data_IF_335283826909
#
_entry.id   IF_335283826909
#
_cell.length_a   1.000
_cell.length_b   1.000
_cell.length_c   1.000
_cell.angle_alpha   90.00
_cell.angle_beta   90.00
_cell.angle_gamma   90.00
#
_symmetry.space_group_name_H-M   'P 1'
#
loop_
_entity.id
_entity.type
_entity.pdbx_description
1 polymer ?
#
# COMPACT_ATOMS: atom_id res chain seq x y z
N UNK A 1 -6.90 -34.84 -10.96
CA UNK A 1 -5.72 -34.68 -11.51
C UNK A 1 -5.28 -32.62 -11.67
N UNK A 2 -6.58 -32.02 -12.07
CA UNK A 2 -6.55 -30.81 -12.79
C UNK A 2 -6.32 -29.65 -10.92
N UNK A 3 -6.67 -29.99 -10.41
CA UNK A 3 -6.54 -29.27 -8.95
C UNK A 3 -5.10 -28.79 -8.27
N UNK A 4 -4.62 -30.05 -8.49
CA UNK A 4 -2.99 -29.56 -7.98
C UNK A 4 -2.50 -28.85 -9.05
N UNK A 5 -2.47 -28.52 -10.51
CA UNK A 5 -1.87 -27.22 -11.40
C UNK A 5 -2.39 -26.11 -11.36
N UNK A 6 -3.86 -26.07 -11.02
CA UNK A 6 -4.57 -24.38 -10.10
C UNK A 6 -3.62 -23.85 -9.23
N UNK A 7 -3.58 -24.62 -8.35
CA UNK A 7 -3.41 -24.27 -7.02
C UNK A 7 -1.47 -23.71 -7.08
N UNK A 8 -0.70 -24.60 -7.59
CA UNK A 8 0.59 -24.27 -8.39
C UNK A 8 0.89 -22.62 -8.98
N UNK A 9 -0.47 -22.64 -10.24
CA UNK A 9 -0.41 -21.50 -10.79
C UNK A 9 -0.87 -20.35 -10.02
N UNK A 10 -1.91 -20.56 -9.19
CA UNK A 10 -2.33 -19.60 -7.33
C UNK A 10 -0.98 -19.43 -6.88
N UNK A 11 -0.08 -19.63 -6.45
CA UNK A 11 0.99 -20.06 -5.74
C UNK A 11 1.91 -18.82 -6.68
N UNK A 12 2.37 -19.52 -7.60
CA UNK A 12 3.57 -18.64 -8.22
C UNK A 12 3.08 -17.13 -8.84
N UNK A 13 1.74 -17.09 -9.17
CA UNK A 13 1.30 -15.83 -9.05
C UNK A 13 1.19 -14.56 -7.92
N UNK A 14 0.55 -15.23 -6.57
CA UNK A 14 0.94 -14.62 -5.60
C UNK A 14 2.42 -14.38 -5.41
N UNK A 15 3.15 -15.23 -5.23
CA UNK A 15 4.62 -15.15 -5.41
C UNK A 15 5.50 -13.87 -5.85
N UNK A 16 4.80 -13.80 -7.49
CA UNK A 16 5.31 -12.81 -7.95
C UNK A 16 5.08 -11.91 -8.10
N UNK A 17 3.44 -11.41 -7.48
CA UNK A 17 2.97 -10.12 -7.28
C UNK A 17 3.58 -9.54 -6.06
N UNK A 18 3.39 -10.28 -4.57
CA UNK A 18 4.53 -10.06 -3.73
C UNK A 18 5.74 -9.37 -4.42
N UNK A 19 6.66 -10.10 -4.62
CA UNK A 19 7.93 -9.72 -5.20
C UNK A 19 7.92 -8.17 -6.16
N UNK A 20 7.18 -8.28 -7.52
CA UNK A 20 6.46 -7.11 -7.46
C UNK A 20 6.71 -6.13 -6.92
N UNK A 21 5.26 -6.26 -6.02
CA UNK A 21 4.92 -4.99 -5.19
C UNK A 21 6.35 -4.56 -3.92
N UNK A 22 7.00 -5.34 -3.72
CA UNK A 22 8.07 -5.45 -2.95
C UNK A 22 9.18 -4.50 -3.06
N UNK A 23 9.42 -4.77 -4.76
CA UNK A 23 10.89 -3.97 -5.33
C UNK A 23 9.58 -2.75 -6.20
N UNK A 24 9.40 -2.64 -6.55
CA UNK A 24 7.83 -1.43 -6.71
C UNK A 24 7.73 -0.47 -5.54
N UNK A 25 7.40 -1.05 -4.49
CA UNK A 25 7.38 0.12 -3.22
C UNK A 25 8.49 0.55 -2.97
N UNK A 26 9.51 -0.26 -2.96
CA UNK A 26 10.72 0.43 -2.70
C UNK A 26 11.16 1.13 -3.53
N UNK A 27 11.05 1.01 -4.83
CA UNK A 27 11.76 1.62 -5.79
C UNK A 27 10.83 2.99 -5.68
N UNK A 28 9.64 3.50 -5.47
CA UNK A 28 9.21 4.52 -5.05
C UNK A 28 9.47 4.95 -4.14
N UNK A 29 9.74 4.83 -3.31
CA UNK A 29 10.32 5.22 -1.86
C UNK A 29 11.48 5.86 -1.90
N UNK A 30 12.31 5.18 -2.58
CA UNK A 30 13.85 5.74 -2.81
C UNK A 30 14.20 6.63 -4.18
N UNK A 31 12.95 6.48 -4.96
CA UNK A 31 12.94 7.51 -5.84
C UNK A 31 12.14 8.96 -5.52
N UNK A 32 10.78 8.56 -4.77
CA UNK A 32 9.82 9.79 -4.55
C UNK A 32 10.09 10.66 -3.55
N UNK A 33 10.70 9.39 -2.10
CA UNK A 33 11.12 10.05 -1.16
C UNK A 33 12.58 10.22 -0.50
N UNK A 34 13.33 9.39 -1.51
CA UNK A 34 14.58 9.96 -1.16
C UNK A 34 15.25 8.37 0.19
N UNK A 35 14.49 8.06 0.42
CA UNK A 35 14.74 6.90 1.67
C UNK A 35 14.35 5.39 1.24
N UNK A 36 15.47 4.80 1.56
CA UNK A 36 15.54 3.26 1.62
C UNK A 36 14.91 2.85 2.63
N UNK A 37 13.65 2.23 1.96
CA UNK A 37 12.78 1.04 3.12
C UNK A 37 13.94 -0.08 3.37
N UNK A 38 14.80 -0.91 3.07
CA UNK A 38 15.26 -1.49 3.43
C UNK A 38 16.09 -1.28 4.75
N UNK A 39 15.94 -0.02 5.12
CA UNK A 39 16.67 0.30 6.97
C UNK A 39 15.65 0.49 7.71
N UNK A 40 14.24 0.51 7.84
CA UNK A 40 12.98 0.65 8.00
C UNK A 40 12.67 -0.79 8.45
N UNK A 41 13.09 -1.96 8.73
CA UNK A 41 12.87 -2.93 9.69
C UNK A 41 11.28 -3.70 9.56
N UNK A 42 10.77 -3.69 10.85
CA UNK A 42 9.95 -3.81 11.26
C UNK A 42 8.08 -3.23 10.45
N UNK A 43 8.79 -1.50 10.35
CA UNK A 43 7.84 -0.68 9.65
C UNK A 43 7.44 -0.78 8.44
N UNK A 44 8.61 -1.75 7.66
CA UNK A 44 8.59 -2.04 6.28
C UNK A 44 7.50 -2.82 6.23
N UNK A 45 7.38 -4.06 7.14
CA UNK A 45 6.38 -4.86 6.77
C UNK A 45 4.83 -4.65 7.37
N UNK A 46 4.95 -3.58 8.08
CA UNK A 46 3.63 -2.94 8.42
C UNK A 46 3.25 -2.31 7.27
N UNK A 47 4.05 -0.93 6.88
CA UNK A 47 3.71 0.02 5.85
C UNK A 47 3.10 -1.48 4.30
N UNK A 48 4.02 -2.49 3.73
CA UNK A 48 3.74 -2.90 2.99
C UNK A 48 2.42 -3.78 2.80
N UNK A 49 1.85 -4.19 4.17
CA UNK A 49 0.79 -4.72 4.53
C UNK A 49 -0.52 -3.84 4.71
N UNK A 50 -0.14 -2.51 4.96
CA UNK A 50 -1.05 -1.60 5.04
C UNK A 50 -1.47 -1.36 3.06
N UNK A 51 -0.33 -1.28 2.64
CA UNK A 51 -0.38 -0.89 1.19
C UNK A 51 -1.08 -2.19 0.32
N UNK A 52 -1.31 -3.13 0.63
CA UNK A 52 -1.66 -4.51 0.23
C UNK A 52 -3.15 -4.37 0.57
N UNK A 53 -3.24 -3.82 1.93
CA UNK A 53 -4.73 -3.52 2.33
C UNK A 53 -5.58 -2.46 1.69
N UNK A 54 -4.52 -1.43 1.09
CA UNK A 54 -5.40 -0.25 1.13
C UNK A 54 -6.16 -0.82 -0.63
N UNK A 55 -5.04 -1.15 -1.53
CA UNK A 55 -5.08 -1.58 -2.43
C UNK A 55 -6.19 -2.75 -2.54
N UNK A 56 -6.53 -3.76 -2.28
CA UNK A 56 -7.71 -4.50 -2.05
C UNK A 56 -8.84 -3.51 -1.69
N UNK A 57 -8.87 -3.20 -0.62
CA UNK A 57 -10.22 -1.97 -0.27
C UNK A 57 -10.50 -0.90 -1.61
N UNK A 58 -9.15 -0.70 -2.85
CA UNK A 58 -9.58 0.50 -2.86
C UNK A 58 -10.30 -0.45 -4.32
N UNK A 59 -9.82 -1.29 -4.39
CA UNK A 59 -10.48 -2.48 -6.02
C UNK A 59 -11.55 -3.10 -5.55
N UNK A 60 -11.85 -3.41 -4.05
CA UNK A 60 -13.30 -3.57 -3.73
C UNK A 60 -14.29 -2.53 -3.98
N UNK A 61 -13.99 -1.33 -3.50
CA UNK A 61 -14.41 -0.03 -3.75
C UNK A 61 -14.84 0.38 -5.58
N UNK A 62 -13.88 -0.05 -6.26
CA UNK A 62 -13.65 0.54 -7.65
C UNK A 62 -14.95 -0.71 -8.04
N UNK A 63 -14.87 -1.92 -7.67
CA UNK A 63 -16.09 -3.00 -7.99
C UNK A 63 -17.13 -2.73 -7.82
N UNK A 64 -17.37 -1.51 -7.09
CA UNK A 64 -18.83 -1.79 -6.16
C UNK A 64 -19.49 0.10 -6.29
N UNK A 65 -19.84 0.23 -7.24
CA UNK A 65 -20.59 1.47 -7.96
C UNK A 65 -21.12 2.33 -6.61
N UNK A 66 -22.13 1.41 -6.06
CA UNK A 66 -22.86 2.13 -5.08
C UNK A 66 -21.95 2.50 -3.54
N UNK A 67 -20.86 2.42 -3.58
CA UNK A 67 -19.88 2.99 -2.69
C UNK A 67 -19.01 4.27 -2.76
N UNK A 68 -19.10 4.26 -4.24
CA UNK A 68 -18.94 6.01 -4.64
C UNK A 68 -19.88 7.16 -3.93
N UNK A 69 -20.52 7.02 -3.06
CA UNK A 69 -21.23 7.92 -1.89
C UNK A 69 -20.07 7.68 -0.52
N UNK A 70 -19.28 9.14 -0.29
CA UNK A 70 -18.35 8.93 0.77
C UNK A 70 -18.84 8.49 1.86
N UNK A 71 -20.08 9.39 2.29
CA UNK A 71 -20.91 9.23 3.54
C UNK A 71 -20.80 7.89 4.03
N UNK A 72 -21.69 6.94 2.82
CA UNK A 72 -21.79 5.21 3.01
C UNK A 72 -20.88 4.45 2.85
N UNK A 73 -19.61 4.77 2.40
CA UNK A 73 -18.63 4.06 2.52
C UNK A 73 -17.62 4.01 4.05
N UNK A 74 -18.09 5.46 4.49
CA UNK A 74 -17.19 5.69 5.76
C UNK A 74 -17.74 5.16 6.97
N UNK A 75 -19.16 4.66 6.75
CA UNK A 75 -20.18 4.12 7.93
C UNK A 75 -19.99 2.70 7.89
N UNK A 76 -19.49 2.10 6.48
CA UNK A 76 -19.24 0.88 6.35
C UNK A 76 -17.61 0.04 7.01
N UNK A 77 -17.54 -1.02 7.09
CA UNK A 77 -16.50 -1.56 8.27
C UNK A 77 -15.23 -1.28 7.06
N UNK A 78 -15.57 -1.46 5.37
CA UNK A 78 -14.59 -1.19 5.07
C UNK A 78 -13.46 0.26 4.82
N UNK A 79 -14.89 1.25 4.76
CA UNK A 79 -14.40 2.76 5.41
C UNK A 79 -13.69 2.83 6.27
N UNK A 80 -13.92 2.28 7.54
CA UNK A 80 -12.94 2.20 9.24
C UNK A 80 -11.48 1.73 8.82
N UNK A 81 -11.71 0.43 8.26
CA UNK A 81 -10.55 0.33 7.95
C UNK A 81 -9.42 0.93 6.95
N UNK A 82 -10.30 1.14 5.99
CA UNK A 82 -9.34 2.41 5.07
C UNK A 82 -8.86 3.50 5.99
N UNK A 83 -9.50 4.17 6.38
CA UNK A 83 -9.42 5.01 7.63
C UNK A 83 -7.63 4.62 8.56
N UNK A 84 -7.57 3.32 9.15
CA UNK A 84 -6.90 3.18 9.87
C UNK A 84 -5.67 2.78 9.00
N UNK A 85 -5.64 2.05 7.98
CA UNK A 85 -4.41 2.07 7.06
C UNK A 85 -4.22 2.98 6.93
N UNK A 86 -4.58 4.25 6.03
CA UNK A 86 -4.41 5.53 5.96
C UNK A 86 -3.68 6.38 7.45
N UNK A 87 -4.14 6.28 8.06
CA UNK A 87 -3.35 6.65 9.22
C UNK A 87 -1.96 6.24 9.70
N UNK A 88 -1.70 4.97 9.39
CA UNK A 88 -0.39 3.90 8.99
C UNK A 88 0.65 4.64 8.00
N UNK A 89 -0.59 4.95 6.87
CA UNK A 89 0.28 5.51 5.74
C UNK A 89 0.87 6.83 6.23
N UNK A 90 0.00 7.19 6.43
CA UNK A 90 0.49 9.13 6.68
C UNK A 90 1.20 9.39 7.94
N UNK A 91 1.17 8.33 8.93
CA UNK A 91 2.69 8.07 9.67
C UNK A 91 3.57 7.97 9.23
N UNK A 92 4.01 7.03 8.14
CA UNK A 92 5.12 6.95 7.39
C UNK A 92 5.90 7.69 6.83
N UNK A 93 4.90 8.64 5.55
CA UNK A 93 5.19 10.00 5.35
C UNK A 93 5.85 10.99 6.00
N UNK A 94 5.40 10.59 7.72
CA UNK A 94 5.63 12.06 8.22
C UNK A 94 7.07 11.62 8.99
N UNK A 95 7.34 10.10 9.46
CA UNK A 95 8.04 10.24 9.69
C UNK A 95 9.20 9.96 8.33
N UNK A 96 9.03 10.05 7.30
CA UNK A 96 10.19 10.55 6.77
C UNK A 96 10.40 11.43 6.28
N UNK A 97 9.43 12.52 5.96
CA UNK A 97 9.31 13.88 6.02
C UNK A 97 10.38 14.72 7.39
N UNK A 98 10.13 13.57 8.78
CA UNK A 98 10.65 14.39 9.78
C UNK A 98 12.77 14.25 9.60
N UNK A 99 12.52 12.69 8.91
CA UNK A 99 14.06 12.15 8.46
C UNK A 99 14.87 12.93 8.02
N UNK A 100 13.89 13.63 6.77
CA UNK A 100 14.51 14.41 5.56
C UNK A 100 14.06 15.87 5.02
N UNK A 101 14.65 16.99 6.43
CA UNK A 101 14.47 18.06 6.35
C UNK A 101 14.36 18.87 5.16
N UNK A 102 15.12 19.04 4.08
CA UNK A 102 15.93 19.41 3.42
C UNK A 102 15.50 19.94 1.96
N UNK A 103 14.91 18.92 1.36
CA UNK A 103 14.47 18.91 -0.09
C UNK A 103 13.16 18.29 -0.89
N UNK A 104 11.76 18.36 0.12
CA UNK A 104 10.87 17.93 -0.32
C UNK A 104 9.96 19.23 -0.78
N UNK A 105 10.06 20.06 -0.32
CA UNK A 105 9.02 21.32 -0.52
C UNK A 105 9.20 21.41 -2.04
N UNK A 106 9.86 20.73 -2.74
CA UNK A 106 10.25 21.07 -4.21
C UNK A 106 9.53 20.05 -4.92
N UNK A 107 8.84 19.32 -4.77
CA UNK A 107 8.65 17.65 -5.71
C UNK A 107 7.34 17.34 -5.91
N UNK A 108 6.60 17.69 -4.96
CA UNK A 108 5.19 17.82 -4.77
C UNK A 108 4.06 18.55 -5.69
N UNK A 109 4.54 19.49 -6.39
CA UNK A 109 4.03 20.54 -7.18
C UNK A 109 4.85 20.37 -8.71
N UNK A 110 4.59 19.15 -9.13
CA UNK A 110 4.36 18.89 -10.65
C UNK A 110 3.72 18.06 -10.55
#
# INVERSE_FOLDING_TARGET
>A
MTKSLKNVEISVVKDLSSFISEHTLNAICETAMGVSLQKLGEFQKQYRNAINEIVELMIYRALRPWFYNDMLFALSSAGRKQKKVLKILHGFTEKVRNKTPSYTSYFIFI
#
